data_IF_988385840097
#
_entry.id   IF_988385840097
#
_cell.length_a   1.000
_cell.length_b   1.000
_cell.length_c   1.000
_cell.angle_alpha   90.00
_cell.angle_beta   90.00
_cell.angle_gamma   90.00
#
_symmetry.space_group_name_H-M   'P 1'
#
loop_
_entity.id
_entity.type
_entity.pdbx_description
1 polymer ?
#
# COMPACT_ATOMS: atom_id res chain seq x y z
N UNK A 1 18.08 10.99 21.54
CA UNK A 1 18.80 9.55 21.95
C UNK A 1 17.22 8.64 21.94
N UNK A 2 16.71 7.89 21.02
CA UNK A 2 15.93 7.09 21.53
C UNK A 2 16.04 6.06 22.41
N UNK A 3 15.25 5.37 23.53
CA UNK A 3 15.51 4.42 24.51
C UNK A 3 15.90 3.36 23.63
N UNK A 4 16.90 2.44 23.64
CA UNK A 4 17.56 1.72 23.37
C UNK A 4 16.46 0.73 23.55
N UNK A 5 15.76 0.00 22.26
CA UNK A 5 14.81 -1.45 22.17
C UNK A 5 15.12 -2.42 23.30
N UNK A 6 13.99 -2.39 24.41
CA UNK A 6 14.41 -3.56 24.91
C UNK A 6 14.29 -4.82 24.58
N UNK A 7 15.32 -5.96 25.57
CA UNK A 7 15.16 -7.14 25.05
C UNK A 7 14.06 -7.76 24.56
N UNK A 8 13.07 -7.26 25.49
CA UNK A 8 11.18 -7.49 25.19
C UNK A 8 10.83 -6.79 23.98
N UNK A 9 10.94 -5.54 23.88
CA UNK A 9 10.37 -5.40 22.31
C UNK A 9 11.30 -5.85 21.34
N UNK A 10 12.63 -6.17 21.31
CA UNK A 10 13.27 -6.71 20.32
C UNK A 10 12.40 -8.23 19.82
N UNK A 11 12.20 -8.91 21.07
CA UNK A 11 11.26 -10.08 21.22
C UNK A 11 10.17 -10.38 20.40
N UNK A 12 9.45 -9.69 20.69
CA UNK A 12 8.36 -8.80 20.40
C UNK A 12 8.39 -8.59 18.58
N UNK A 13 8.69 -7.79 18.37
CA UNK A 13 9.60 -7.42 16.95
C UNK A 13 10.07 -8.55 15.97
N UNK A 14 10.40 -9.32 16.78
CA UNK A 14 10.99 -11.02 16.08
C UNK A 14 9.90 -11.41 15.64
N UNK A 15 8.41 -11.86 16.97
CA UNK A 15 7.68 -12.40 16.69
C UNK A 15 6.72 -11.71 15.60
N UNK A 16 6.62 -10.73 15.33
CA UNK A 16 5.47 -9.44 14.90
C UNK A 16 5.99 -9.61 13.13
N UNK A 17 7.09 -9.44 13.10
CA UNK A 17 7.94 -9.66 11.85
C UNK A 17 8.62 -11.00 12.39
N UNK A 18 7.83 -12.40 11.87
CA UNK A 18 7.98 -14.04 12.48
C UNK A 18 9.29 -13.97 11.17
N UNK A 19 9.87 -14.69 11.65
CA UNK A 19 11.40 -15.31 10.76
C UNK A 19 10.26 -15.53 9.87
N UNK A 20 10.03 -14.78 9.07
CA UNK A 20 10.50 -15.31 7.15
C UNK A 20 11.09 -16.04 7.10
N UNK A 21 11.63 -17.32 6.10
CA UNK A 21 12.60 -17.71 5.70
C UNK A 21 14.40 -16.77 5.58
N UNK A 22 14.05 -15.38 5.82
CA UNK A 22 14.78 -14.81 5.44
C UNK A 22 15.44 -13.81 7.01
N UNK A 23 15.13 -14.07 7.95
CA UNK A 23 15.80 -13.74 9.56
C UNK A 23 15.66 -12.27 9.10
N UNK A 24 14.76 -11.58 9.04
CA UNK A 24 14.21 -10.24 9.12
C UNK A 24 14.41 -9.94 10.52
N UNK A 25 15.59 -8.07 10.02
CA UNK A 25 16.12 -7.71 11.64
C UNK A 25 15.32 -6.33 11.53
N UNK A 26 15.18 -5.37 11.96
CA UNK A 26 14.23 -3.98 11.71
C UNK A 26 14.96 -3.38 13.40
N UNK A 27 15.45 -2.44 13.00
CA UNK A 27 15.54 -1.46 14.09
C UNK A 27 14.83 0.02 13.45
N UNK A 28 13.67 0.21 14.39
CA UNK A 28 12.72 1.38 14.37
C UNK A 28 13.14 2.22 14.53
N UNK A 29 12.78 3.77 14.23
CA UNK A 29 13.18 4.90 14.77
C UNK A 29 15.22 5.53 14.23
N UNK A 30 15.54 4.32 14.17
CA UNK A 30 17.03 4.96 13.22
C UNK A 30 17.30 6.44 13.45
N UNK A 31 16.58 6.92 12.56
CA UNK A 31 16.47 8.73 12.55
C UNK A 31 14.72 8.88 12.53
N UNK A 32 14.52 10.06 13.58
CA UNK A 32 12.80 10.49 13.41
C UNK A 32 13.06 11.37 12.77
N UNK A 33 12.03 12.07 12.52
CA UNK A 33 11.59 13.36 11.96
C UNK A 33 11.45 14.27 13.06
N UNK A 34 11.85 15.62 12.78
CA UNK A 34 11.76 16.77 14.11
C UNK A 34 10.36 17.46 14.05
N UNK A 35 9.87 17.60 13.36
CA UNK A 35 8.40 18.22 13.40
C UNK A 35 7.18 17.03 13.88
N UNK A 36 6.58 17.41 15.04
CA UNK A 36 5.12 16.75 15.24
C UNK A 36 4.00 17.12 14.63
N UNK A 37 3.25 16.46 14.21
CA UNK A 37 1.42 15.91 13.47
C UNK A 37 0.93 15.71 13.99
N UNK A 38 -0.43 16.34 13.70
CA UNK A 38 -1.78 15.52 14.88
C UNK A 38 -2.19 14.29 14.17
N UNK A 39 -2.61 13.66 15.02
CA UNK A 39 -2.58 12.12 14.96
C UNK A 39 -3.82 11.96 13.71
N UNK A 40 -4.78 13.11 12.96
CA UNK A 40 -6.18 13.17 11.83
C UNK A 40 -4.79 13.33 10.87
N UNK A 41 -3.58 13.76 10.95
CA UNK A 41 -2.88 13.40 9.69
C UNK A 41 -2.36 12.63 8.81
N UNK A 42 -1.98 12.29 7.70
CA UNK A 42 -2.01 11.20 6.75
C UNK A 42 -0.41 10.96 6.73
N UNK A 43 0.50 10.20 7.25
CA UNK A 43 1.90 9.43 7.54
C UNK A 43 1.51 8.83 6.04
N UNK A 44 2.56 9.50 5.11
CA UNK A 44 3.01 8.69 3.80
C UNK A 44 4.11 7.14 3.79
N UNK A 45 3.10 6.36 4.64
CA UNK A 45 4.12 5.01 4.11
C UNK A 45 5.11 4.17 3.06
N UNK A 46 6.06 4.44 2.85
CA UNK A 46 7.34 4.07 1.85
C UNK A 46 8.11 2.96 2.42
N UNK A 47 8.76 2.58 1.30
CA UNK A 47 9.62 1.49 1.74
C UNK A 47 10.93 1.89 0.06
N UNK A 48 12.68 1.46 0.36
CA UNK A 48 13.44 2.13 -0.27
C UNK A 48 14.45 1.03 -0.06
N UNK A 49 15.40 0.89 -1.23
CA UNK A 49 17.17 0.23 -0.90
C UNK A 49 17.77 1.62 -1.46
N UNK A 50 19.30 1.34 -1.24
CA UNK A 50 19.95 2.46 -1.48
C UNK A 50 19.88 3.14 -2.93
N UNK A 51 19.36 2.50 -3.98
CA UNK A 51 19.23 3.04 -5.13
C UNK A 51 18.05 3.81 -5.53
N UNK A 52 17.53 3.95 -4.19
CA UNK A 52 16.26 5.52 -4.51
C UNK A 52 16.20 6.45 -3.48
N UNK A 53 17.65 6.35 -3.04
CA UNK A 53 17.94 7.34 -1.78
C UNK A 53 17.37 8.80 -2.59
N UNK A 54 17.71 8.92 -3.79
CA UNK A 54 17.75 10.26 -4.41
C UNK A 54 15.79 10.86 -4.40
N UNK A 55 15.02 9.43 -4.36
CA UNK A 55 13.76 9.28 -4.53
C UNK A 55 13.36 9.62 -3.03
N UNK A 56 14.15 9.25 -2.23
CA UNK A 56 13.06 9.61 -0.99
C UNK A 56 13.64 11.07 -0.82
N UNK A 57 14.48 11.93 -1.29
CA UNK A 57 14.92 12.90 -0.70
C UNK A 57 13.93 13.74 -2.00
N UNK A 58 13.64 13.41 -2.79
CA UNK A 58 12.46 14.14 -3.32
C UNK A 58 11.22 13.95 -3.27
N UNK A 59 10.40 12.75 -2.50
CA UNK A 59 9.53 12.47 -1.96
C UNK A 59 9.19 13.26 -0.47
N UNK A 60 10.50 13.27 0.49
CA UNK A 60 10.40 14.25 1.36
C UNK A 60 10.19 15.59 1.47
N UNK A 61 10.73 16.36 0.35
CA UNK A 61 10.35 17.12 -0.33
C UNK A 61 9.08 17.90 -0.63
N UNK A 62 8.71 16.81 -1.64
CA UNK A 62 7.18 16.97 -2.07
C UNK A 62 5.89 16.92 -1.14
N UNK A 63 6.42 15.74 -0.16
CA UNK A 63 5.13 15.01 1.03
C UNK A 63 4.97 16.12 1.54
N UNK A 64 3.70 16.34 1.78
CA UNK A 64 2.53 17.38 2.46
C UNK A 64 2.75 17.00 3.95
N UNK A 65 3.20 16.10 4.50
CA UNK A 65 2.67 15.82 5.56
C UNK A 65 3.92 14.69 6.54
N UNK A 66 3.67 13.76 7.24
CA UNK A 66 4.74 12.45 7.93
C UNK A 66 5.14 11.93 7.08
N UNK A 67 6.39 11.14 6.73
CA UNK A 67 7.06 9.85 6.27
C UNK A 67 7.42 8.73 7.64
N UNK A 68 6.79 7.53 7.02
CA UNK A 68 7.07 6.56 7.68
C UNK A 68 8.23 5.91 6.34
N UNK A 69 9.57 5.64 6.17
CA UNK A 69 10.04 4.83 5.50
C UNK A 69 10.80 3.58 6.19
N UNK A 70 10.51 2.37 5.62
CA UNK A 70 11.52 0.93 5.75
C UNK A 70 12.76 1.24 5.12
N UNK A 71 14.03 0.91 5.06
CA UNK A 71 14.73 1.60 4.46
C UNK A 71 16.04 0.29 4.46
N UNK A 72 16.16 -0.38 3.35
CA UNK A 72 16.65 -1.90 3.53
C UNK A 72 18.22 -1.49 3.42
N UNK A 73 19.10 -2.30 4.13
CA UNK A 73 20.09 -2.18 4.11
C UNK A 73 21.17 -4.10 3.86
N UNK A 74 21.77 -4.32 3.47
CA UNK A 74 22.17 -5.51 2.80
C UNK A 74 23.06 -6.15 4.09
N UNK A 75 22.85 -7.53 3.91
CA UNK A 75 23.95 -8.17 4.89
C UNK A 75 25.58 -8.08 5.07
N UNK A 76 26.05 -7.41 3.98
CA UNK A 76 27.02 -7.26 3.54
C UNK A 76 27.26 -5.94 4.43
N UNK A 77 28.48 -6.37 5.83
CA UNK A 77 28.88 -5.09 6.68
C UNK A 77 29.75 -4.39 6.06
N UNK A 78 30.35 -4.12 5.07
CA UNK A 78 31.22 -3.16 4.29
C UNK A 78 29.77 -2.19 3.34
N UNK A 79 29.06 -3.11 2.62
CA UNK A 79 27.98 -2.48 2.40
C UNK A 79 27.35 -1.59 2.80
N UNK A 80 26.84 -2.34 3.27
CA UNK A 80 26.01 -1.73 4.96
C UNK A 80 26.15 -0.73 5.35
N UNK A 81 27.91 -1.03 6.11
CA UNK A 81 28.01 0.47 6.72
C UNK A 81 28.44 1.94 5.84
N UNK A 82 28.54 1.58 4.34
CA UNK A 82 28.90 2.57 2.93
C UNK A 82 27.36 3.63 2.89
N UNK A 83 25.98 2.23 2.32
CA UNK A 83 24.93 2.58 2.36
C UNK A 83 24.41 3.71 3.54
N UNK A 84 24.86 3.29 4.76
CA UNK A 84 24.55 3.85 6.19
C UNK A 84 25.13 5.44 6.25
N UNK A 85 26.09 5.45 6.11
CA UNK A 85 27.25 6.76 6.32
C UNK A 85 26.42 7.57 5.05
N UNK A 86 26.02 7.23 3.96
CA UNK A 86 25.49 8.36 2.60
C UNK A 86 24.06 8.67 2.95
N UNK A 87 23.34 7.85 3.75
CA UNK A 87 22.06 7.98 4.19
C UNK A 87 22.22 8.67 5.29
N UNK A 88 22.77 9.09 6.70
CA UNK A 88 23.17 9.67 7.35
C UNK A 88 23.73 10.98 7.02
N UNK A 89 24.41 10.97 5.68
CA UNK A 89 24.90 11.97 5.31
C UNK A 89 23.83 12.91 4.91
N UNK A 90 22.77 12.48 4.12
CA UNK A 90 21.52 12.97 3.09
C UNK A 90 20.78 13.53 4.28
N UNK A 91 20.48 12.78 5.34
CA UNK A 91 19.45 13.15 6.40
C UNK A 91 19.71 14.40 7.36
N UNK A 92 20.85 14.07 7.25
CA UNK A 92 21.77 16.04 7.78
C UNK A 92 21.73 16.96 6.70
N UNK A 93 22.05 16.68 5.39
CA UNK A 93 22.15 17.91 4.56
C UNK A 93 20.96 17.91 4.01
N UNK A 94 20.01 17.49 4.36
CA UNK A 94 18.47 17.91 3.60
C UNK A 94 17.62 17.82 4.67
N UNK A 95 16.79 19.09 5.02
CA UNK A 95 16.11 19.65 5.54
C UNK A 95 14.67 18.82 5.84
N UNK A 96 13.92 18.59 4.73
CA UNK A 96 12.75 17.69 4.26
C UNK A 96 13.21 16.54 4.76
N UNK A 97 14.27 15.88 4.61
CA UNK A 97 14.55 14.98 5.22
C UNK A 97 13.89 14.58 6.79
N UNK A 98 14.80 15.33 7.05
CA UNK A 98 15.13 15.53 8.80
C UNK A 98 13.78 15.75 9.67
N UNK A 99 12.91 16.70 9.08
CA UNK A 99 11.93 17.48 9.51
C UNK A 99 10.61 16.29 9.12
N UNK A 100 10.47 15.89 8.37
CA UNK A 100 9.33 15.41 7.98
C UNK A 100 9.45 13.74 8.08
N UNK A 101 11.02 12.99 7.80
CA UNK A 101 11.15 11.61 7.57
C UNK A 101 11.47 10.68 8.83
N UNK A 102 10.32 10.01 9.29
CA UNK A 102 10.97 8.74 10.54
C UNK A 102 11.71 7.83 8.96
N UNK A 103 13.06 6.93 9.84
CA UNK A 103 13.83 5.83 9.26
C UNK A 103 13.86 4.73 10.23
N UNK A 104 13.38 3.53 9.42
CA UNK A 104 13.02 2.45 10.18
C UNK A 104 14.19 1.62 9.13
N UNK A 105 15.27 1.15 9.84
CA UNK A 105 16.04 0.33 9.27
C UNK A 105 15.72 -1.22 9.06
N UNK A 106 15.39 -1.79 8.06
CA UNK A 106 15.64 -3.27 7.89
C UNK A 106 16.74 -4.19 6.47
N UNK A 107 16.68 -4.90 7.32
CA UNK A 107 17.84 -6.44 7.10
C UNK A 107 17.68 -7.33 7.09
N UNK A 108 17.81 -8.06 5.82
CA UNK A 108 17.48 -9.47 5.68
C UNK A 108 18.21 -10.86 5.02
N UNK A 109 18.33 -12.02 5.36
CA UNK A 109 19.52 -12.98 3.90
C UNK A 109 18.55 -12.84 2.82
N UNK A 110 17.44 -12.01 1.93
CA UNK A 110 16.94 -11.84 0.84
C UNK A 110 16.39 -10.37 1.09
N UNK A 111 16.89 -9.29 -0.30
CA UNK A 111 16.25 -8.54 -0.68
C UNK A 111 14.54 -8.64 -0.99
N UNK A 112 14.41 -7.46 -1.04
CA UNK A 112 12.79 -7.47 -1.96
C UNK A 112 11.49 -7.84 -1.14
N UNK A 113 11.87 -7.78 -0.31
CA UNK A 113 10.26 -7.85 1.36
C UNK A 113 9.71 -6.74 1.37
N UNK A 114 9.00 -6.37 0.03
CA UNK A 114 8.48 -5.24 0.27
C UNK A 114 7.12 -5.16 1.07
N UNK A 115 6.49 -6.46 0.87
CA UNK A 115 5.29 -6.57 2.07
C UNK A 115 5.78 -6.29 3.39
N UNK A 116 6.78 -7.03 3.89
CA UNK A 116 7.52 -6.93 5.18
C UNK A 116 7.56 -5.35 5.56
N UNK A 117 8.33 -4.76 4.49
CA UNK A 117 8.65 -3.33 4.80
C UNK A 117 7.73 -2.48 4.57
N UNK A 118 6.34 -2.20 3.64
CA UNK A 118 5.10 -1.96 4.03
C UNK A 118 4.84 -1.91 5.54
N UNK A 119 4.56 -3.17 6.01
CA UNK A 119 4.38 -3.48 7.36
C UNK A 119 4.98 -2.77 8.38
N UNK A 120 6.08 -2.46 8.02
CA UNK A 120 7.59 -1.97 8.87
C UNK A 120 6.98 -0.53 9.18
N UNK A 121 6.92 0.08 7.84
CA UNK A 121 6.65 1.60 7.62
C UNK A 121 5.88 1.89 8.20
N UNK A 122 4.34 0.80 7.93
CA UNK A 122 2.74 1.19 9.18
C UNK A 122 2.89 1.40 10.34
N UNK A 123 3.56 0.22 10.83
CA UNK A 123 3.81 -0.31 12.54
C UNK A 123 4.19 1.10 12.56
N UNK A 124 5.68 1.39 12.53
CA UNK A 124 6.09 2.35 12.94
C UNK A 124 5.59 3.93 12.61
N UNK A 125 4.41 4.43 11.82
CA UNK A 125 4.02 5.70 11.21
C UNK A 125 3.23 6.53 12.46
N UNK A 126 3.33 7.74 12.59
CA UNK A 126 2.94 7.85 13.74
C UNK A 126 1.37 8.58 14.00
N UNK A 127 0.87 8.93 12.60
CA UNK A 127 -0.54 9.23 12.98
C UNK A 127 -1.40 7.87 12.20
N UNK A 128 -2.68 8.38 12.62
CA UNK A 128 -3.94 7.38 12.95
C UNK A 128 -4.04 7.07 11.14
N UNK A 129 -3.88 8.31 10.38
CA UNK A 129 -4.12 7.72 8.92
C UNK A 129 -2.62 7.19 8.09
N UNK A 130 -2.73 6.59 7.09
CA UNK A 130 -1.68 6.01 6.49
C UNK A 130 -1.77 5.99 5.38
N UNK A 131 -0.94 6.84 4.08
CA UNK A 131 -1.04 6.11 2.55
C UNK A 131 0.33 5.52 1.98
N UNK A 132 -0.59 4.34 1.45
CA UNK A 132 0.28 3.85 1.09
C UNK A 132 0.76 3.84 -0.17
N UNK A 133 2.27 4.06 -0.04
CA UNK A 133 2.99 5.02 -1.17
C UNK A 133 4.23 4.30 -2.17
N UNK A 134 4.63 4.05 -2.86
CA UNK A 134 5.49 3.90 -3.69
C UNK A 134 6.63 4.94 -4.17
N UNK A 135 7.68 4.80 -3.95
CA UNK A 135 8.82 5.31 -3.68
C UNK A 135 9.26 6.33 -4.69
N UNK A 136 8.63 5.26 -5.87
CA UNK A 136 9.13 5.47 -7.51
C UNK A 136 7.47 6.42 -7.97
N UNK A 137 6.83 7.23 -7.04
CA UNK A 137 5.73 8.19 -7.30
C UNK A 137 5.48 9.42 -6.63
N UNK A 138 5.54 10.51 -7.70
CA UNK A 138 5.27 11.65 -7.02
C UNK A 138 3.98 12.08 -6.76
N UNK A 139 3.55 12.28 -5.17
CA UNK A 139 2.16 13.39 -5.24
C UNK A 139 2.17 14.63 -5.21
N UNK A 140 1.34 14.32 -6.72
CA UNK A 140 1.65 15.97 -7.26
C UNK A 140 0.21 16.64 -6.79
N UNK A 141 -0.74 16.41 -5.76
CA UNK A 141 -1.93 16.58 -5.31
C UNK A 141 -1.40 17.37 -3.77
N UNK A 142 -2.37 18.00 -3.13
CA UNK A 142 -2.17 18.05 -1.64
C UNK A 142 -3.29 17.25 -1.07
N UNK A 143 -2.71 16.07 -0.85
CA UNK A 143 -3.64 14.65 -0.20
C UNK A 143 -4.10 15.04 0.90
N UNK A 144 -3.12 16.00 2.04
CA UNK A 144 -3.18 16.12 3.31
C UNK A 144 -4.59 17.25 3.66
N UNK A 145 -4.70 18.47 2.73
CA UNK A 145 -5.67 19.21 2.62
C UNK A 145 -6.58 18.52 1.92
N UNK A 146 -6.92 17.67 0.76
CA UNK A 146 -7.91 16.70 0.47
C UNK A 146 -8.27 15.73 1.29
N UNK A 147 -7.79 15.53 2.19
CA UNK A 147 -8.31 14.09 3.09
C UNK A 147 -9.23 14.82 4.36
N UNK A 148 -8.45 16.16 4.73
CA UNK A 148 -9.29 16.73 5.73
C UNK A 148 -10.25 17.25 5.52
N UNK A 149 -10.52 18.04 4.42
CA UNK A 149 -11.30 19.01 3.18
C UNK A 149 -12.84 17.24 3.30
N UNK A 150 -12.33 16.79 2.32
CA UNK A 150 -13.13 15.38 1.92
C UNK A 150 -13.80 14.86 3.25
N UNK A 151 -12.95 14.53 4.37
CA UNK A 151 -13.59 14.01 5.68
C UNK A 151 -14.89 15.13 6.47
N UNK A 152 -14.78 16.10 6.18
CA UNK A 152 -15.34 17.23 6.63
C UNK A 152 -16.54 17.07 5.67
N UNK A 153 -16.49 16.90 4.38
CA UNK A 153 -17.48 17.49 3.60
C UNK A 153 -18.67 16.09 3.27
N UNK A 154 -17.98 15.40 3.80
CA UNK A 154 -18.77 14.10 3.24
C UNK A 154 -19.24 13.55 4.89
N UNK A 155 -18.80 14.51 6.09
CA UNK A 155 -19.37 13.76 7.46
C UNK A 155 -20.38 13.00 7.79
N UNK A 156 -21.43 13.11 7.30
CA UNK A 156 -23.00 12.74 7.08
C UNK A 156 -22.85 11.47 6.12
N UNK A 157 -22.01 11.15 5.36
CA UNK A 157 -22.29 10.21 4.29
C UNK A 157 -22.23 9.11 5.17
N UNK A 158 -22.58 7.55 5.22
CA UNK A 158 -22.44 5.90 5.53
C UNK A 158 -20.60 5.93 5.13
N UNK A 159 -20.19 6.13 4.06
CA UNK A 159 -18.82 5.54 3.94
C UNK A 159 -18.38 5.89 4.49
N UNK A 160 -18.34 7.67 5.09
CA UNK A 160 -16.95 8.11 5.71
C UNK A 160 -17.23 7.13 6.86
N UNK A 161 -18.24 6.38 8.01
CA UNK A 161 -18.38 5.77 9.00
C UNK A 161 -16.95 4.53 8.96
N UNK A 162 -17.32 3.92 7.61
CA UNK A 162 -16.68 2.46 7.17
C UNK A 162 -15.34 3.02 7.07
N UNK A 163 -14.92 4.26 6.62
CA UNK A 163 -13.44 4.82 6.71
C UNK A 163 -12.98 5.20 7.90
N UNK A 164 -13.74 5.58 9.05
CA UNK A 164 -13.42 5.59 10.15
C UNK A 164 -13.17 4.40 11.13
N UNK A 165 -13.70 3.48 10.91
CA UNK A 165 -13.89 2.02 11.52
C UNK A 165 -13.06 0.59 10.74
N UNK A 166 -11.50 1.84 10.03
CA UNK A 166 -10.66 1.05 9.14
C UNK A 166 -11.41 0.12 8.14
N UNK A 167 -12.71 0.35 7.64
CA UNK A 167 -13.76 -0.91 6.57
C UNK A 167 -13.59 0.21 5.15
N UNK A 168 -12.89 1.05 5.01
CA UNK A 168 -12.60 1.90 3.76
C UNK A 168 -11.59 2.35 3.47
N UNK A 169 -11.09 2.49 2.48
CA UNK A 169 -9.84 3.44 1.75
C UNK A 169 -10.32 3.98 0.88
N UNK A 170 -9.39 5.25 0.61
CA UNK A 170 -9.41 6.14 -0.39
C UNK A 170 -8.40 6.10 -1.33
N UNK A 171 -8.55 5.82 -2.71
CA UNK A 171 -7.63 5.77 -3.90
C UNK A 171 -7.27 6.94 -4.48
N UNK A 172 -5.79 7.25 -4.76
CA UNK A 172 -5.28 7.84 -5.43
C UNK A 172 -4.97 7.28 -6.96
N UNK A 173 -5.54 7.67 -7.63
CA UNK A 173 -5.26 7.31 -9.31
C UNK A 173 -4.14 7.55 -9.27
N UNK A 174 -3.25 6.12 -10.23
CA UNK A 174 -1.81 6.33 -10.66
C UNK A 174 -2.09 6.63 -12.10
N UNK A 175 -1.01 7.42 -12.81
CA UNK A 175 -0.82 8.06 -13.84
C UNK A 175 1.00 7.84 -14.43
N UNK A 176 0.77 7.43 -15.67
CA UNK A 176 2.25 7.70 -16.25
C UNK A 176 2.60 8.67 -17.90
N UNK A 177 3.59 8.75 -17.76
CA UNK A 177 3.86 9.65 -19.23
C UNK A 177 4.32 8.15 -20.17
N UNK A 178 3.88 8.59 -21.57
CA UNK A 178 3.65 7.71 -21.81
C UNK A 178 4.67 7.79 -23.04
N UNK A 179 5.85 8.81 -23.20
CA UNK A 179 6.92 9.24 -23.64
C UNK A 179 7.73 9.43 -22.66
N UNK A 180 8.63 10.53 -23.08
CA UNK A 180 9.68 11.13 -22.15
C UNK A 180 8.92 12.24 -21.68
N UNK A 181 8.78 12.27 -19.80
CA UNK A 181 8.06 13.57 -19.17
C UNK A 181 8.34 14.85 -19.55
N UNK A 182 7.02 15.75 -19.61
CA UNK A 182 7.05 16.95 -19.97
C UNK A 182 7.97 17.87 -19.41
N UNK A 183 7.97 19.20 -19.19
CA UNK A 183 8.46 20.23 -18.39
C UNK A 183 8.09 19.66 -17.30
N UNK A 184 7.02 20.04 -17.12
CA UNK A 184 5.68 20.29 -15.55
C UNK A 184 5.79 18.90 -15.74
N UNK A 185 6.74 18.00 -14.55
CA UNK A 185 6.46 16.80 -14.45
C UNK A 185 4.74 16.01 -13.54
N UNK A 186 4.57 16.91 -12.91
CA UNK A 186 3.12 17.31 -12.49
C UNK A 186 2.14 18.14 -12.91
N UNK A 187 0.76 17.67 -13.33
CA UNK A 187 0.01 18.28 -13.75
C UNK A 187 -0.52 19.31 -12.57
N UNK A 188 -1.07 20.30 -12.80
CA UNK A 188 -1.49 21.39 -12.18
C UNK A 188 -2.79 21.73 -11.96
N UNK A 189 -3.38 21.44 -12.41
CA UNK A 189 -4.74 21.02 -12.82
C UNK A 189 -5.74 19.71 -13.06
N UNK A 190 -6.99 19.10 -12.15
CA UNK A 190 -7.52 18.17 -12.94
C UNK A 190 -7.72 18.65 -14.60
N UNK A 191 -7.87 19.92 -14.73
CA UNK A 191 -7.89 20.32 -16.16
C UNK A 191 -7.10 19.43 -17.18
N UNK A 192 -6.07 20.53 -16.74
CA UNK A 192 -4.13 20.09 -17.35
C UNK A 192 -4.57 18.43 -17.02
N UNK A 193 -4.08 17.86 -16.47
CA UNK A 193 -4.40 16.04 -16.23
C UNK A 193 -5.36 15.49 -17.27
N UNK A 194 -6.56 15.93 -17.63
CA UNK A 194 -7.43 15.48 -18.51
C UNK A 194 -6.85 15.80 -19.90
N UNK A 195 -6.22 17.17 -20.12
CA UNK A 195 -5.80 17.58 -21.41
C UNK A 195 -4.52 16.44 -21.71
N UNK A 196 -3.91 16.43 -20.75
CA UNK A 196 -2.58 15.46 -20.90
C UNK A 196 -3.12 13.97 -21.30
N UNK A 197 -4.17 13.66 -20.42
CA UNK A 197 -4.94 11.93 -20.87
C UNK A 197 -5.22 12.17 -22.01
N UNK A 198 -6.63 13.08 -22.52
CA UNK A 198 -7.15 13.26 -23.80
C UNK A 198 -6.11 13.33 -25.12
N UNK A 199 -4.98 13.64 -25.13
CA UNK A 199 -4.03 13.69 -26.04
C UNK A 199 -3.38 12.85 -25.49
N UNK A 200 -3.19 11.81 -24.97
CA UNK A 200 -2.11 11.00 -25.23
C UNK A 200 -0.67 10.88 -24.94
N UNK A 201 -0.44 11.89 -23.54
CA UNK A 201 0.55 12.53 -23.27
C UNK A 201 0.79 11.17 -22.01
N UNK A 202 -0.20 11.35 -21.27
CA UNK A 202 -0.32 10.54 -19.93
C UNK A 202 -1.33 9.34 -20.19
N UNK A 203 -1.34 8.39 -19.51
CA UNK A 203 -2.00 7.57 -19.51
C UNK A 203 -2.31 6.81 -18.26
N UNK A 204 -3.31 5.96 -18.00
CA UNK A 204 -3.02 5.09 -16.31
C UNK A 204 -2.09 3.93 -16.29
N UNK A 205 -1.38 4.38 -15.35
CA UNK A 205 -0.44 3.58 -14.69
C UNK A 205 -0.78 1.98 -14.91
N UNK A 206 0.32 1.29 -15.48
CA UNK A 206 0.58 -0.27 -16.01
C UNK A 206 -0.98 -0.37 -17.12
N UNK A 207 -0.55 0.70 -18.15
CA UNK A 207 -1.59 0.34 -19.11
C UNK A 207 -1.40 -0.96 -20.14
N UNK A 208 -0.41 -1.15 -20.36
CA UNK A 208 -0.16 -2.55 -20.58
C UNK A 208 -0.60 -3.97 -19.89
N UNK A 209 -0.65 -3.83 -18.59
CA UNK A 209 -1.15 -4.70 -17.90
C UNK A 209 -2.51 -4.78 -17.00
N UNK A 210 -3.15 -4.09 -17.46
CA UNK A 210 -4.83 -3.22 -17.46
C UNK A 210 -5.17 -3.61 -16.11
N UNK A 211 -4.94 -5.47 -15.85
CA UNK A 211 -5.19 -5.84 -14.74
C UNK A 211 -4.67 -4.90 -13.16
N UNK A 212 -3.85 -4.20 -13.25
CA UNK A 212 -3.13 -3.98 -12.29
C UNK A 212 -3.65 -2.60 -11.91
N UNK A 213 -4.99 -1.69 -12.90
CA UNK A 213 -5.50 -0.67 -12.90
C UNK A 213 -6.67 -0.45 -13.36
N UNK A 214 -7.56 -1.23 -13.81
CA UNK A 214 -8.65 -0.57 -14.48
C UNK A 214 -9.86 -1.18 -13.52
N UNK A 215 -9.78 -1.66 -12.20
CA UNK A 215 -10.92 -1.19 -11.28
C UNK A 215 -11.06 0.19 -11.08
N UNK A 216 -9.85 1.31 -11.33
CA UNK A 216 -10.08 2.34 -11.35
C UNK A 216 -11.06 2.80 -12.74
N UNK A 217 -12.16 3.42 -12.16
CA UNK A 217 -12.75 4.03 -13.49
C UNK A 217 -11.98 5.32 -13.73
N UNK A 218 -10.81 5.16 -14.72
CA UNK A 218 -10.69 6.74 -15.13
C UNK A 218 -11.55 7.75 -15.73
N UNK A 219 -12.38 6.89 -16.62
CA UNK A 219 -13.23 8.23 -17.35
C UNK A 219 -14.25 8.52 -16.41
N UNK A 220 -14.56 8.37 -15.44
CA UNK A 220 -15.51 8.35 -13.92
C UNK A 220 -14.52 9.47 -13.75
N UNK A 221 -13.48 8.84 -13.16
CA UNK A 221 -12.40 9.88 -12.23
C UNK A 221 -12.63 11.19 -12.40
N UNK A 222 -11.85 11.46 -14.18
CA UNK A 222 -11.89 12.47 -14.82
C UNK A 222 -13.57 13.67 -14.91
N UNK A 223 -14.44 13.15 -14.94
CA UNK A 223 -15.53 13.59 -14.85
C UNK A 223 -16.10 13.80 -13.61
N UNK A 224 -15.68 13.57 -12.82
CA UNK A 224 -16.28 13.11 -10.97
C UNK A 224 -15.90 14.56 -10.48
N UNK A 225 -17.07 15.58 -9.78
CA UNK A 225 -17.12 16.28 -8.73
C UNK A 225 -15.95 16.16 -7.79
N UNK A 226 -14.91 17.42 -7.36
CA UNK A 226 -13.94 17.71 -6.45
C UNK A 226 -14.03 16.42 -5.47
N UNK A 227 -15.07 16.62 -4.69
CA UNK A 227 -15.62 16.03 -3.28
C UNK A 227 -16.55 14.72 -3.38
N UNK A 228 -16.60 14.11 -4.53
CA UNK A 228 -17.54 12.92 -4.67
C UNK A 228 -16.70 12.11 -4.71
N UNK A 229 -16.20 10.81 -4.10
CA UNK A 229 -15.85 9.56 -4.73
C UNK A 229 -16.86 8.38 -5.20
N UNK A 230 -16.20 7.75 -5.23
CA UNK A 230 -16.68 6.97 -6.12
C UNK A 230 -16.62 5.34 -5.96
N UNK A 231 -16.88 4.50 -5.82
CA UNK A 231 -16.66 3.30 -5.11
C UNK A 231 -15.82 2.00 -6.04
N UNK A 232 -14.82 1.93 -6.13
CA UNK A 232 -14.10 0.58 -7.25
C UNK A 232 -15.74 -0.17 -7.11
N UNK A 233 -16.13 -0.94 -7.98
CA UNK A 233 -17.44 -1.58 -8.36
C UNK A 233 -16.77 -3.25 -9.12
N UNK A 234 -15.80 -2.96 -10.23
CA UNK A 234 -15.36 -3.77 -10.80
C UNK A 234 -14.01 -4.46 -10.22
N UNK A 235 -14.14 -4.96 -8.76
CA UNK A 235 -12.88 -5.51 -8.22
C UNK A 235 -12.29 -7.04 -9.21
N UNK A 236 -11.43 -7.05 -9.60
CA UNK A 236 -10.66 -8.11 -9.67
C UNK A 236 -9.27 -8.27 -9.14
N UNK A 237 -9.35 -9.68 -8.53
CA UNK A 237 -7.97 -10.07 -8.25
C UNK A 237 -6.39 -9.70 -9.22
N UNK A 238 -5.39 -8.81 -8.47
CA UNK A 238 -4.66 -8.10 -9.02
C UNK A 238 -4.51 -6.48 -8.71
N UNK A 239 -5.89 -6.08 -8.69
CA UNK A 239 -5.62 -4.84 -8.42
C UNK A 239 -4.81 -4.15 -7.73
N UNK A 240 -4.39 -3.07 -7.63
CA UNK A 240 -3.44 -2.28 -7.18
C UNK A 240 -3.39 -0.87 -6.55
N UNK A 241 -3.56 -0.25 -5.55
CA UNK A 241 -3.84 0.87 -5.16
C UNK A 241 -2.53 1.45 -4.73
N UNK A 242 -2.75 2.78 -4.53
CA UNK A 242 -2.12 4.08 -3.80
C UNK A 242 -3.29 4.27 -3.23
N UNK A 243 -3.51 4.54 -1.79
CA UNK A 243 -4.21 4.97 -1.08
C UNK A 243 -4.49 5.22 0.71
N UNK A 244 -5.24 5.86 1.24
CA UNK A 244 -5.43 6.24 2.22
C UNK A 244 -6.12 5.65 3.26
N UNK A 245 -5.64 4.76 4.69
CA UNK A 245 -6.72 4.05 5.41
C UNK A 245 -5.83 4.17 6.94
N UNK A 246 -7.09 3.38 7.51
CA UNK A 246 -6.80 3.57 8.82
C UNK A 246 -5.11 2.84 9.32
N UNK A 247 -4.35 3.33 10.19
CA UNK A 247 -3.15 2.78 10.52
C UNK A 247 -3.83 1.63 10.78
N UNK A 248 -4.64 1.28 12.08
CA UNK A 248 -5.05 -0.01 12.81
C UNK A 248 -5.94 -0.48 12.64
N UNK A 249 -6.11 -0.56 10.64
CA UNK A 249 -6.92 -1.92 10.38
C UNK A 249 -6.33 -3.04 10.87
N UNK A 250 -7.24 -4.19 10.50
CA UNK A 250 -6.98 -5.63 11.05
C UNK A 250 -5.97 -6.75 9.57
N UNK A 251 -6.04 -5.70 8.64
CA UNK A 251 -5.66 -5.91 7.41
C UNK A 251 -4.38 -6.15 7.56
N UNK A 252 -3.28 -6.89 7.03
CA UNK A 252 -1.74 -6.19 6.74
C UNK A 252 -1.53 -6.96 5.16
N UNK A 253 -0.47 -6.78 5.00
CA UNK A 253 -0.09 -6.68 3.48
C UNK A 253 0.95 -8.27 3.79
N UNK A 254 0.71 -9.35 3.19
CA UNK A 254 0.73 -10.58 3.40
C UNK A 254 2.36 -10.69 3.27
N UNK A 255 3.82 -11.14 4.31
CA UNK A 255 4.92 -11.24 3.83
C UNK A 255 5.46 -12.22 3.55
N UNK A 256 4.40 -13.23 2.55
CA UNK A 256 5.57 -14.43 1.54
C UNK A 256 5.85 -14.13 0.33
N UNK A 257 5.87 -12.95 -0.04
CA UNK A 257 6.21 -12.47 -1.28
C UNK A 257 7.39 -11.63 -1.43
N UNK A 258 8.61 -12.32 -1.42
CA UNK A 258 9.89 -12.29 -1.68
C UNK A 258 9.85 -11.51 -3.15
N UNK A 259 10.37 -10.87 -3.70
CA UNK A 259 11.11 -9.81 -5.13
C UNK A 259 9.91 -9.53 -6.05
N UNK A 260 9.98 -9.32 -7.00
CA UNK A 260 9.13 -8.57 -8.32
C UNK A 260 7.68 -9.01 -8.10
N UNK A 261 6.33 -8.52 -8.12
CA UNK A 261 5.14 -8.77 -8.93
C UNK A 261 4.74 -9.19 -7.85
N UNK A 262 3.48 -9.09 -7.64
CA UNK A 262 2.05 -9.44 -6.89
C UNK A 262 1.53 -8.95 -5.39
N UNK A 263 2.77 -8.33 -5.00
CA UNK A 263 2.90 -8.26 -3.73
C UNK A 263 2.29 -6.94 -3.37
N UNK A 264 1.62 -6.01 -3.82
CA UNK A 264 0.73 -4.88 -3.41
C UNK A 264 -0.77 -5.64 -4.12
N UNK A 265 -0.81 -6.25 -5.30
CA UNK A 265 -1.79 -6.66 -5.66
C UNK A 265 -2.29 -7.70 -4.30
N UNK A 266 -1.55 -8.20 -3.90
CA UNK A 266 -1.84 -8.80 -2.88
C UNK A 266 -1.93 -8.13 -1.34
N UNK A 267 -1.81 -7.25 -0.84
CA UNK A 267 -2.13 -6.10 0.10
C UNK A 267 -3.29 -5.79 -0.64
N UNK A 268 -3.79 -5.25 -1.44
CA UNK A 268 -5.05 -4.69 -1.81
C UNK A 268 -6.13 -5.79 -1.93
N UNK A 269 -5.89 -7.07 -2.06
CA UNK A 269 -6.66 -8.39 -2.35
C UNK A 269 -7.09 -8.73 -0.39
N UNK A 270 -6.02 -8.54 0.08
CA UNK A 270 -6.23 -8.17 1.87
C UNK A 270 -7.47 -7.39 2.15
N UNK A 271 -7.38 -6.38 1.57
CA UNK A 271 -8.24 -5.30 1.71
C UNK A 271 -9.31 -5.82 1.04
N UNK A 272 -9.69 -5.79 0.16
CA UNK A 272 -10.63 -5.69 -0.56
C UNK A 272 -12.00 -7.01 0.41
N UNK A 273 -11.22 -8.22 0.14
CA UNK A 273 -11.77 -9.46 0.21
C UNK A 273 -11.90 -9.43 1.91
N UNK A 274 -11.52 -8.69 3.07
CA UNK A 274 -12.04 -8.59 4.23
C UNK A 274 -13.11 -7.97 4.67
N UNK A 275 -13.66 -7.17 3.35
CA UNK A 275 -14.87 -6.39 3.68
C UNK A 275 -14.60 -4.55 3.39
N UNK A 276 -13.41 -4.60 3.18
CA UNK A 276 -13.02 -2.82 2.83
C UNK A 276 -13.11 -2.25 1.39
N UNK A 277 -14.24 -1.48 1.89
CA UNK A 277 -14.50 -0.55 0.44
C UNK A 277 -13.53 -0.04 0.03
N UNK A 278 -13.13 0.41 -1.57
CA UNK A 278 -11.82 1.11 -2.41
C UNK A 278 -13.54 2.33 -2.58
N UNK A 279 -12.56 3.57 -2.08
CA UNK A 279 -13.12 5.00 -2.96
C UNK A 279 -12.14 5.96 -3.71
N UNK A 280 -12.72 5.71 -4.56
CA UNK A 280 -11.35 6.89 -5.30
C UNK A 280 -11.97 8.30 -5.15
N UNK A 281 -10.68 8.95 -4.84
CA UNK A 281 -10.54 10.22 -4.88
C UNK A 281 -10.01 11.17 -5.91
N UNK A 282 -11.64 11.94 -6.27
CA UNK A 282 -11.28 12.20 -7.58
C UNK A 282 -10.90 13.64 -7.97
N UNK A 283 -10.02 13.83 -6.72
CA UNK A 283 -9.19 15.55 -7.13
C UNK A 283 -7.70 15.08 -6.94
N UNK A 284 -7.22 13.91 -6.65
CA UNK A 284 -6.38 13.47 -6.62
C UNK A 284 -5.27 12.23 -7.29
N UNK A 285 -4.38 12.41 -7.47
CA UNK A 285 -3.24 11.76 -8.72
C UNK A 285 -2.28 11.84 -8.17
N UNK A 286 -1.05 10.21 -8.66
CA UNK A 286 0.03 10.25 -8.88
C UNK A 286 0.60 10.04 -9.80
N UNK A 287 1.99 10.44 -10.22
CA UNK A 287 2.40 10.06 -11.37
C UNK A 287 3.89 9.55 -10.87
N UNK A 288 3.74 8.33 -11.71
CA UNK A 288 4.82 7.09 -11.99
C UNK A 288 6.27 8.09 -12.87
N UNK A 289 7.42 8.24 -11.88
CA UNK A 289 8.94 8.19 -12.39
C UNK A 289 8.89 7.07 -13.23
N UNK A 290 9.49 6.91 -14.78
CA UNK A 290 10.42 5.48 -15.55
C UNK A 290 11.19 5.93 -14.48
N UNK A 291 12.08 4.31 -14.39
CA UNK A 291 12.59 3.89 -13.54
C UNK A 291 12.96 2.68 -14.22
N UNK A 292 14.51 1.96 -14.58
CA UNK A 292 15.33 0.99 -14.90
C UNK A 292 14.75 0.13 -13.55
N UNK A 293 14.88 -1.65 -13.85
CA UNK A 293 14.95 -2.28 -13.28
C UNK A 293 15.77 -1.79 -12.43
N UNK A 294 15.83 -2.27 -10.79
CA UNK A 294 17.23 -2.61 -9.86
C UNK A 294 18.21 -3.22 -9.77
N UNK A 295 19.02 -3.15 -9.57
CA UNK A 295 19.94 -4.25 -9.09
C UNK A 295 19.64 -5.48 -8.74
N UNK A 296 18.74 -5.76 -8.54
CA UNK A 296 17.88 -7.20 -7.19
C UNK A 296 17.88 -7.67 -8.41
N UNK A 297 18.58 -9.15 -8.50
CA UNK A 297 17.76 -10.07 -9.37
C UNK A 297 16.56 -10.30 -9.34
N UNK A 298 15.53 -10.31 -10.44
CA UNK A 298 14.21 -10.80 -10.53
C UNK A 298 13.58 -12.39 -10.21
N UNK A 299 13.02 -12.79 -9.43
CA UNK A 299 12.79 -14.07 -9.04
C UNK A 299 12.72 -14.95 -10.61
N UNK A 300 12.94 -16.24 -10.48
CA UNK A 300 11.90 -17.18 -11.34
C UNK A 300 10.39 -16.91 -11.61
N UNK A 301 9.82 -16.56 -12.69
CA UNK A 301 8.19 -16.45 -12.49
C UNK A 301 7.72 -17.95 -11.65
N UNK A 302 7.85 -18.82 -11.61
CA UNK A 302 7.29 -20.06 -10.66
C UNK A 302 7.56 -19.33 -9.21
N UNK A 303 8.41 -18.75 -8.70
CA UNK A 303 8.18 -18.82 -7.45
C UNK A 303 7.08 -17.66 -6.81
N UNK A 304 7.13 -16.95 -7.80
CA UNK A 304 5.73 -15.65 -7.28
C UNK A 304 4.73 -16.40 -7.88
N UNK A 305 4.22 -16.94 -8.67
CA UNK A 305 3.45 -17.85 -8.84
C UNK A 305 3.28 -18.77 -8.08
N UNK A 306 3.58 -19.33 -7.41
CA UNK A 306 3.18 -20.27 -6.17
C UNK A 306 3.08 -19.81 -4.91
N UNK A 307 3.39 -18.37 -4.85
CA UNK A 307 3.07 -17.39 -3.88
C UNK A 307 1.79 -16.78 -3.95
N UNK A 308 1.68 -16.49 -5.01
CA UNK A 308 -0.13 -15.85 -5.44
C UNK A 308 -1.10 -17.47 -5.24
N UNK A 309 -0.47 -17.83 -5.77
CA UNK A 309 -1.86 -19.32 -5.60
C UNK A 309 -1.68 -20.07 -4.17
N UNK A 310 -0.85 -19.90 -3.60
CA UNK A 310 -1.12 -19.97 -2.06
C UNK A 310 -1.75 -19.01 -1.31
N UNK A 311 -1.40 -18.11 -1.48
CA UNK A 311 -2.16 -16.57 -0.88
C UNK A 311 -3.63 -16.58 -1.46
N UNK A 312 -3.89 -16.67 -2.69
CA UNK A 312 -5.16 -16.56 -2.79
C UNK A 312 -6.40 -17.79 -2.18
N UNK A 313 -5.76 -19.03 -1.74
CA UNK A 313 -6.33 -20.01 -1.03
C UNK A 313 -6.42 -19.83 0.00
N UNK A 314 -5.50 -19.13 0.54
CA UNK A 314 -5.48 -18.74 2.34
C UNK A 314 -6.06 -17.72 2.54
N UNK A 315 -6.54 -16.40 2.23
CA UNK A 315 -7.49 -15.67 2.28
C UNK A 315 -8.14 -16.12 1.60
N UNK A 316 -8.75 -17.35 0.65
CA UNK A 316 -9.96 -17.20 0.93
C UNK A 316 -11.00 -17.84 1.66
N UNK A 317 -10.22 -18.81 1.77
CA UNK A 317 -10.53 -19.80 2.73
C UNK A 317 -10.71 -19.29 4.31
N UNK A 318 -9.81 -18.48 4.86
CA UNK A 318 -9.64 -17.54 6.28
C UNK A 318 -11.01 -16.71 6.11
N UNK A 319 -10.91 -15.54 5.47
CA UNK A 319 -12.36 -14.82 5.59
C UNK A 319 -13.19 -15.61 5.13
N UNK A 320 -13.95 -16.75 4.36
CA UNK A 320 -14.96 -17.54 4.40
C UNK A 320 -15.83 -18.30 5.68
N UNK A 321 -14.41 -18.57 6.62
CA UNK A 321 -14.39 -19.60 7.97
C UNK A 321 -14.59 -18.22 8.49
N UNK A 322 -13.78 -17.29 8.72
CA UNK A 322 -14.61 -15.97 9.47
C UNK A 322 -16.21 -15.24 9.15
N UNK A 323 -16.24 -15.53 8.44
CA UNK A 323 -17.71 -15.21 8.19
C UNK A 323 -18.41 -15.97 8.21
N UNK A 324 -18.15 -17.32 8.02
CA UNK A 324 -19.03 -18.44 8.44
C UNK A 324 -19.34 -18.59 9.91
N UNK A 325 -18.16 -18.85 10.53
CA UNK A 325 -18.06 -18.72 12.69
C UNK A 325 -19.20 -17.14 12.82
N UNK A 326 -19.20 -16.04 12.16
CA UNK A 326 -20.16 -15.46 12.24
C UNK A 326 -21.41 -15.56 12.16
N UNK A 327 -21.84 -16.30 11.05
CA UNK A 327 -23.39 -16.66 10.86
C UNK A 327 -23.39 -15.98 9.54
N UNK A 328 -22.29 -15.17 8.92
CA UNK A 328 -22.94 -13.97 8.23
C UNK A 328 -22.59 -14.82 6.10
N UNK A 329 -21.67 -15.72 6.25
CA UNK A 329 -20.87 -16.06 4.83
C UNK A 329 -22.07 -16.30 3.47
N UNK A 330 -23.25 -16.18 4.28
CA UNK A 330 -24.30 -16.79 3.30
C UNK A 330 -25.23 -15.46 2.93
N UNK A 331 -25.08 -14.08 3.50
CA UNK A 331 -25.36 -13.17 3.47
C UNK A 331 -24.38 -12.03 2.58
N UNK A 332 -24.95 -10.70 2.47
CA UNK A 332 -24.03 -9.74 1.53
C UNK A 332 -22.97 -9.88 1.84
N UNK A 333 -22.42 -10.27 2.80
CA UNK A 333 -21.37 -9.76 3.88
C UNK A 333 -20.30 -10.67 3.03
N UNK A 334 -20.49 -11.70 2.64
CA UNK A 334 -19.80 -12.99 2.06
C UNK A 334 -20.08 -13.15 0.38
N UNK A 335 -20.92 -11.78 -0.63
CA UNK A 335 -20.99 -11.86 -1.70
C UNK A 335 -19.45 -11.52 -2.36
N UNK A 336 -18.88 -10.61 -1.82
CA UNK A 336 -17.30 -10.33 -2.19
C UNK A 336 -16.38 -11.92 -2.42
N UNK A 337 -16.35 -12.65 -0.84
CA UNK A 337 -15.17 -13.74 -0.77
C UNK A 337 -16.12 -14.87 -1.86
N UNK A 338 -17.17 -15.22 -2.20
CA UNK A 338 -17.85 -16.26 -2.84
C UNK A 338 -17.68 -15.98 -4.55
N UNK A 339 -17.91 -14.10 -4.61
CA UNK A 339 -17.57 -13.74 -6.09
C UNK A 339 -16.38 -14.32 -6.75
N UNK A 340 -14.93 -13.75 -5.88
CA UNK A 340 -14.02 -13.69 -6.35
C UNK A 340 -13.40 -14.89 -5.90
N UNK A 341 -13.87 -16.16 -5.10
CA UNK A 341 -12.78 -17.44 -5.26
C UNK A 341 -13.92 -18.46 -5.80
N UNK A 342 -14.91 -18.06 -5.93
CA UNK A 342 -15.75 -19.47 -6.39
C UNK A 342 -15.30 -19.58 -7.92
N UNK A 343 -15.30 -20.91 -8.54
CA UNK A 343 -14.31 -20.96 -9.89
C UNK A 343 -13.24 -20.81 -10.33
N UNK A 344 -12.61 -20.61 -9.09
CA UNK A 344 -11.25 -20.90 -9.55
C UNK A 344 -10.92 -22.21 -9.93
N UNK A 345 -10.41 -22.36 -10.62
CA UNK A 345 -9.26 -23.84 -10.65
C UNK A 345 -9.18 -24.59 -9.95
N UNK A 346 -9.72 -24.80 -8.87
CA UNK A 346 -9.52 -25.16 -7.35
C UNK A 346 -10.70 -25.93 -7.05
N UNK A 347 -10.83 -27.35 -7.27
CA UNK A 347 -11.86 -28.27 -6.70
C UNK A 347 -12.02 -28.22 -5.24
N UNK A 348 -10.82 -28.18 -4.92
CA UNK A 348 -11.08 -28.93 -3.24
C UNK A 348 -11.00 -26.94 -2.63
N UNK A 349 -10.95 -25.89 -2.93
CA UNK A 349 -11.50 -25.02 -2.34
C UNK A 349 -12.78 -24.76 -2.94
N UNK A 350 -13.27 -24.98 -3.73
CA UNK A 350 -14.77 -24.61 -3.96
C UNK A 350 -15.58 -25.30 -3.18
N UNK A 351 -15.77 -26.55 -2.91
CA UNK A 351 -15.98 -27.51 -1.93
C UNK A 351 -16.10 -27.10 -0.75
N UNK A 352 -15.29 -26.38 -0.55
CA UNK A 352 -14.87 -26.08 1.12
C UNK A 352 -15.83 -24.76 1.21
N UNK A 353 -15.36 -23.76 0.25
CA UNK A 353 -16.57 -22.31 0.25
C UNK A 353 -18.19 -23.15 -0.18
N UNK A 354 -18.43 -23.95 -0.55
CA UNK A 354 -19.69 -24.43 -0.54
C UNK A 354 -20.40 -25.33 0.57
N UNK A 355 -19.26 -25.83 1.15
CA UNK A 355 -19.71 -26.56 3.21
C UNK A 355 -19.48 -25.22 4.11
N UNK A 356 -18.78 -24.04 3.59
CA UNK A 356 -18.86 -23.05 4.68
C UNK A 356 -19.78 -22.49 4.34
N UNK A 357 -20.77 -22.01 3.43
CA UNK A 357 -22.06 -21.98 3.30
C UNK A 357 -23.20 -22.19 3.71
N UNK A 358 -23.07 -23.63 3.79
CA UNK A 358 -24.21 -24.12 4.81
C UNK A 358 -24.34 -24.51 6.07
N UNK A 359 -22.51 -24.42 6.61
CA UNK A 359 -22.31 -24.22 8.13
C UNK A 359 -22.92 -22.85 8.39
N UNK A 360 -22.58 -21.50 7.81
CA UNK A 360 -23.09 -20.51 8.03
C UNK A 360 -24.36 -19.91 8.09
N UNK A 361 -25.47 -20.72 7.31
CA UNK A 361 -26.81 -20.97 7.44
C UNK A 361 -27.59 -21.70 8.70
N UNK A 362 -26.78 -22.27 8.82
CA UNK A 362 -27.17 -23.45 10.09
C UNK A 362 -26.74 -22.53 11.31
N UNK A 363 -25.42 -21.39 11.72
CA UNK A 363 -25.16 -20.82 13.06
C UNK A 363 -25.99 -19.33 12.38
N UNK A 364 -26.60 -19.09 11.24
CA UNK A 364 -26.97 -17.41 11.16
C UNK A 364 -28.24 -17.65 11.70
N UNK A 365 -29.16 -19.13 11.13
CA UNK A 365 -30.72 -19.14 11.53
C UNK A 365 -30.98 -19.47 13.00
#
# INVERSE_FOLDING_TARGET
MLAPTTPLIRNLLRKAFPRTAYNVQVLPYFRSKSIRYDKDDVTLITWGTYDRLDRLVGLAASARGPVSVAFYLPRDDLIAASQLAELVTLYQTNPSLSSRVDIHLVTADRPLLHNTWRNVARTFASTDWVLLWDIDFEPCTDYQSAFRRFRQATARDAWVKELENGRAALVIPPFEWVDAPGEDFCPKSKQDLRHLYDTLSLDAFETDNPVLSHATDYAQFMNASRDEPYMVTEYEFLYEIYGIFRQDTEVWCDERFAGAGYNRAACTASMYVSGMNLYVLPDQWAMHHPHTDGPFETRSSEDTTLSWKTFLTDICHSYADSLTLKGRLHLDSGNRVLALCRNRQDPALNADLARLVGISKTIGA
#
